data_IF_198084786795
#
_entry.id   IF_198084786795
#
_cell.length_a   1.000
_cell.length_b   1.000
_cell.length_c   1.000
_cell.angle_alpha   90.00
_cell.angle_beta   90.00
_cell.angle_gamma   90.00
#
_symmetry.space_group_name_H-M   'P 1'
#
loop_
_entity.id
_entity.type
_entity.pdbx_description
1 polymer ?
#
# COMPACT_ATOMS: atom_id res chain seq x y z
N UNK A 1 -8.72 15.90 1.73
CA UNK A 1 -6.93 16.48 1.84
C UNK A 1 -6.26 17.81 2.96
N UNK A 2 -7.61 17.86 3.89
CA UNK A 2 -7.01 19.17 4.91
C UNK A 2 -6.03 18.84 6.22
N UNK A 3 -5.62 17.65 6.35
CA UNK A 3 -4.83 17.14 6.96
C UNK A 3 -3.37 16.41 6.97
N UNK A 4 -3.24 16.26 5.62
CA UNK A 4 -1.77 15.84 5.24
C UNK A 4 -1.39 16.32 3.81
N UNK A 5 -0.37 17.29 3.73
CA UNK A 5 0.32 17.60 2.73
C UNK A 5 1.72 16.78 2.09
N UNK A 6 1.30 15.92 1.08
CA UNK A 6 3.06 15.23 1.12
C UNK A 6 3.88 15.77 0.27
N UNK A 7 4.76 15.80 0.14
CA UNK A 7 5.77 16.40 -0.97
C UNK A 7 5.58 15.52 -2.39
N UNK A 8 4.68 14.81 -2.46
CA UNK A 8 4.66 13.81 -4.01
C UNK A 8 3.10 13.98 -4.24
N UNK A 9 2.70 13.17 -5.25
CA UNK A 9 1.43 12.95 -5.74
C UNK A 9 1.08 11.87 -5.19
N UNK A 10 -0.55 12.12 -5.55
CA UNK A 10 -1.30 11.30 -5.19
C UNK A 10 -2.47 10.98 -5.97
N UNK A 11 -2.29 10.13 -7.04
CA UNK A 11 -2.82 9.98 -8.07
C UNK A 11 -4.28 8.74 -7.38
N UNK A 12 -5.43 9.51 -7.69
CA UNK A 12 -6.17 8.75 -7.45
C UNK A 12 -6.78 7.69 -8.81
N UNK A 13 -7.49 6.73 -8.52
CA UNK A 13 -7.33 5.46 -9.52
C UNK A 13 -9.61 5.40 -9.13
N UNK A 14 -10.28 5.67 -9.45
CA UNK A 14 -11.48 5.68 -9.03
C UNK A 14 -12.45 4.79 -9.73
N UNK A 15 -11.88 4.51 -10.45
CA UNK A 15 -12.53 3.59 -11.33
C UNK A 15 -11.93 1.62 -11.35
N UNK A 16 -11.11 2.01 -10.41
CA UNK A 16 -10.01 0.76 -10.19
C UNK A 16 -9.32 -0.08 -11.65
N UNK A 17 -9.34 0.94 -12.49
CA UNK A 17 -9.00 0.25 -13.84
C UNK A 17 -7.65 0.03 -13.72
N UNK A 18 -6.49 0.22 -12.94
CA UNK A 18 -5.52 0.05 -13.22
C UNK A 18 -4.83 -0.79 -12.36
N UNK A 19 -5.25 -1.22 -11.33
CA UNK A 19 -5.20 -2.40 -9.74
C UNK A 19 -5.61 -3.82 -10.91
N UNK A 20 -6.94 -3.48 -11.68
CA UNK A 20 -7.49 -5.07 -12.32
C UNK A 20 -6.54 -5.42 -13.35
N UNK A 21 -5.86 -3.73 -14.70
CA UNK A 21 -5.19 -4.36 -15.32
C UNK A 21 -3.69 -4.53 -14.70
N UNK A 22 -2.95 -4.46 -13.98
CA UNK A 22 -1.90 -5.02 -12.98
C UNK A 22 -1.93 -6.53 -12.71
N UNK A 23 -3.05 -7.01 -12.48
CA UNK A 23 -4.00 -7.94 -11.45
C UNK A 23 -3.85 -7.79 -9.74
N UNK A 24 -3.68 -6.48 -9.70
CA UNK A 24 -3.25 -6.81 -8.24
C UNK A 24 -4.16 -7.54 -7.06
N UNK A 25 -3.47 -8.14 -6.42
CA UNK A 25 -4.25 -9.19 -5.46
C UNK A 25 -5.40 -8.52 -4.58
N UNK A 26 -6.43 -9.09 -4.03
CA UNK A 26 -7.24 -8.76 -3.10
C UNK A 26 -7.78 -9.93 -2.35
N UNK A 27 -7.43 -9.39 -1.08
CA UNK A 27 -7.37 -10.61 0.27
C UNK A 27 -8.19 -10.01 1.03
N UNK A 28 -9.07 -10.27 1.58
CA UNK A 28 -9.56 -9.64 2.83
C UNK A 28 -8.93 -10.47 4.05
N UNK A 29 -8.83 -11.71 4.12
CA UNK A 29 -8.56 -12.80 4.94
C UNK A 29 -6.82 -12.12 5.58
N UNK A 30 -5.86 -11.43 4.38
CA UNK A 30 -4.72 -11.13 4.64
C UNK A 30 -5.01 -9.99 5.53
N UNK A 31 -5.63 -9.13 4.98
CA UNK A 31 -6.23 -7.98 5.76
C UNK A 31 -6.78 -7.22 7.48
N UNK A 32 -7.56 -8.40 7.05
CA UNK A 32 -8.49 -8.78 8.75
C UNK A 32 -7.04 -9.69 9.86
N UNK A 33 -6.20 -10.50 9.37
CA UNK A 33 -4.93 -11.00 10.29
C UNK A 33 -4.02 -10.28 10.24
N UNK A 34 -3.92 -9.21 9.84
CA UNK A 34 -2.82 -8.24 10.02
C UNK A 34 -3.18 -7.32 11.40
N UNK A 35 -3.89 -7.08 11.76
CA UNK A 35 -4.00 -6.57 12.94
C UNK A 35 -3.42 -7.83 14.26
N UNK A 36 -3.59 -8.90 13.94
CA UNK A 36 -2.84 -9.76 14.84
C UNK A 36 -1.07 -10.25 15.05
N UNK A 37 -0.95 -9.58 13.70
CA UNK A 37 0.90 -9.35 13.38
C UNK A 37 1.26 -7.87 14.35
N UNK A 38 0.40 -6.75 14.38
CA UNK A 38 0.98 -5.66 15.12
C UNK A 38 -0.40 -5.46 15.67
N UNK A 39 -0.67 -5.49 16.58
CA UNK A 39 -1.63 -5.34 17.64
C UNK A 39 -1.24 -4.33 18.60
N UNK A 40 -0.51 -3.58 18.79
CA UNK A 40 0.17 -2.33 19.65
C UNK A 40 -0.18 -1.16 18.47
N UNK A 41 0.38 -1.54 17.28
CA UNK A 41 0.35 -0.62 16.16
C UNK A 41 -1.45 -0.54 15.43
N UNK A 42 -2.26 -1.58 15.66
CA UNK A 42 -3.48 -1.10 15.07
C UNK A 42 -4.32 -0.01 16.57
N UNK A 43 -3.94 -1.18 17.88
CA UNK A 43 -4.54 -0.04 18.93
C UNK A 43 -4.40 1.25 18.83
N UNK A 44 -3.05 1.37 18.46
CA UNK A 44 -2.74 2.94 18.69
C UNK A 44 -3.06 3.79 17.15
N UNK A 45 -3.31 3.48 16.21
CA UNK A 45 -4.09 3.57 14.61
C UNK A 45 -5.45 4.00 15.24
N UNK A 46 -6.18 3.53 15.91
CA UNK A 46 -7.59 3.51 15.92
C UNK A 46 -7.59 4.73 17.49
N UNK A 47 -7.22 4.47 18.28
CA UNK A 47 -7.06 5.60 19.07
C UNK A 47 -6.69 6.98 18.65
N UNK A 48 -5.91 6.96 17.68
CA UNK A 48 -5.69 8.41 16.78
C UNK A 48 -6.89 8.36 15.60
N UNK A 49 -8.07 7.65 15.83
CA UNK A 49 -9.26 8.11 14.93
C UNK A 49 -9.53 7.17 13.89
N UNK A 50 -8.36 5.97 13.09
CA UNK A 50 -8.59 5.11 12.48
C UNK A 50 -10.14 4.74 12.28
N UNK A 51 -10.73 4.41 11.68
CA UNK A 51 -12.27 4.09 11.51
C UNK A 51 -12.06 3.41 10.24
N UNK A 52 -12.05 1.67 9.89
CA UNK A 52 -12.02 1.31 8.74
C UNK A 52 -13.63 1.99 8.30
N UNK A 53 -13.55 2.81 6.96
CA UNK A 53 -14.97 3.52 6.58
C UNK A 53 -15.61 2.76 5.12
N UNK A 54 -14.41 2.00 4.68
CA UNK A 54 -14.92 1.38 3.24
C UNK A 54 -15.76 0.47 3.48
N UNK A 55 -17.33 0.39 2.49
CA UNK A 55 -17.82 -1.00 2.94
C UNK A 55 -17.68 -1.87 1.50
N UNK A 56 -17.48 -1.63 0.16
CA UNK A 56 -16.71 -2.51 -0.79
C UNK A 56 -15.88 -3.13 -0.24
N UNK A 57 -16.32 -4.58 -0.73
CA UNK A 57 -15.74 -5.70 -0.22
C UNK A 57 -14.22 -5.56 -0.77
N UNK A 58 -14.21 -5.75 -1.97
CA UNK A 58 -13.22 -5.99 -3.17
C UNK A 58 -11.77 -4.56 -3.55
N UNK A 59 -12.99 -3.52 -3.03
CA UNK A 59 -11.63 -2.28 -3.12
C UNK A 59 -10.90 -2.36 -1.28
N UNK A 60 -11.66 -3.03 -0.07
CA UNK A 60 -11.14 -2.71 1.12
C UNK A 60 -10.26 -3.67 1.20
N UNK A 61 -10.03 -5.07 -0.06
CA UNK A 61 -9.40 -5.83 0.49
C UNK A 61 -7.80 -6.10 -0.04
N UNK A 62 -8.24 -4.92 -1.29
CA UNK A 62 -6.94 -4.76 -2.25
C UNK A 62 -5.78 -4.61 -1.29
N UNK A 63 -4.54 -5.58 -1.48
CA UNK A 63 -3.21 -5.65 -0.97
C UNK A 63 -2.70 -4.82 -1.84
N UNK A 64 -1.84 -3.93 -1.04
CA UNK A 64 -0.58 -3.09 -1.31
C UNK A 64 0.09 -3.62 -2.72
N UNK A 65 0.82 -2.85 -3.32
CA UNK A 65 1.74 -3.23 -4.18
C UNK A 65 2.80 -2.38 -4.24
N UNK A 66 4.45 -2.42 -4.23
CA UNK A 66 5.13 -1.15 -4.08
C UNK A 66 6.12 -1.71 -5.46
N UNK A 67 5.76 -0.60 -6.01
CA UNK A 67 6.42 -0.66 -7.73
C UNK A 67 7.90 0.08 -7.81
N UNK A 68 9.11 -0.04 -7.92
CA UNK A 68 10.39 0.55 -8.59
C UNK A 68 10.04 0.67 -10.08
N UNK A 69 10.71 1.98 -10.46
CA UNK A 69 10.57 2.24 -11.87
C UNK A 69 11.84 3.15 -12.13
N UNK A 70 12.52 2.52 -12.83
CA UNK A 70 13.89 3.53 -13.31
C UNK A 70 13.58 4.63 -13.90
N UNK A 71 14.78 5.33 -14.54
CA UNK A 71 14.55 6.93 -15.22
C UNK A 71 14.28 6.45 -16.49
N UNK A 72 14.58 5.44 -16.92
CA UNK A 72 13.73 4.87 -18.42
C UNK A 72 12.19 4.60 -18.72
N UNK A 73 11.59 4.30 -17.34
CA UNK A 73 10.33 4.25 -17.27
C UNK A 73 10.09 2.79 -16.95
N UNK A 74 11.08 1.67 -17.09
CA UNK A 74 11.02 0.17 -16.70
C UNK A 74 11.14 0.21 -15.67
N UNK A 75 10.00 -1.19 -15.26
CA UNK A 75 10.01 -1.75 -13.75
C UNK A 75 10.93 -2.75 -13.03
N UNK A 76 11.43 -2.25 -12.91
CA UNK A 76 12.95 -3.12 -11.95
C UNK A 76 12.90 -3.78 -10.80
N UNK A 77 11.64 -3.82 -10.12
CA UNK A 77 10.85 -4.36 -9.27
C UNK A 77 9.64 -4.41 -8.77
N UNK A 78 8.63 -5.37 -8.75
CA UNK A 78 7.37 -5.22 -8.21
C UNK A 78 7.43 -5.80 -7.29
N UNK A 79 6.57 -5.35 -5.84
CA UNK A 79 6.58 -6.46 -4.68
C UNK A 79 4.79 -6.25 -4.28
N UNK A 80 4.80 -7.32 -4.31
CA UNK A 80 3.39 -7.93 -4.21
C UNK A 80 3.24 -7.98 -2.65
N UNK A 81 2.99 -6.97 -1.69
CA UNK A 81 2.67 -7.30 -0.51
C UNK A 81 2.21 -8.86 0.20
N UNK A 82 2.65 -9.54 0.87
CA UNK A 82 1.74 -10.68 1.61
C UNK A 82 0.26 -10.10 2.59
N UNK A 83 0.79 -8.35 3.33
CA UNK A 83 -0.25 -8.04 4.05
C UNK A 83 -0.12 -6.48 3.33
N UNK A 84 -1.05 -6.05 5.04
CA UNK A 84 -0.57 -4.38 4.99
C UNK A 84 0.47 -4.04 5.67
N UNK A 85 1.00 -5.02 5.74
CA UNK A 85 2.58 -4.44 6.77
C UNK A 85 3.68 -4.94 5.70
N UNK A 86 3.33 -5.17 5.10
CA UNK A 86 5.16 -5.98 3.99
C UNK A 86 5.43 -5.35 3.19
N UNK A 87 6.02 -4.46 3.49
CA UNK A 87 6.38 -3.09 2.35
C UNK A 87 7.84 -3.03 1.75
N UNK A 88 8.39 -3.13 0.68
CA UNK A 88 9.82 -2.43 0.52
C UNK A 88 10.45 -1.64 1.48
N UNK A 89 11.86 -2.12 2.28
CA UNK A 89 12.33 -1.20 3.44
C UNK A 89 12.39 0.16 2.78
N UNK A 90 12.35 0.85 3.58
CA UNK A 90 13.62 2.54 3.03
C UNK A 90 14.92 1.97 2.69
N UNK A 91 15.56 1.47 3.43
CA UNK A 91 16.99 1.36 2.85
C UNK A 91 16.82 0.79 1.77
N UNK A 92 16.18 -0.26 1.46
CA UNK A 92 16.19 -0.73 -0.15
C UNK A 92 15.50 0.62 -1.22
N UNK A 93 14.67 1.51 -0.56
CA UNK A 93 14.14 2.46 -1.31
C UNK A 93 15.13 3.54 -1.89
N UNK A 94 15.93 3.55 -0.69
CA UNK A 94 17.34 4.89 -0.69
C UNK A 94 18.32 4.62 -1.51
N UNK A 95 18.87 3.08 -1.10
CA UNK A 95 19.41 2.35 -2.37
C UNK A 95 19.09 2.55 -3.98
N UNK A 96 18.06 2.24 -4.12
CA UNK A 96 17.37 2.07 -5.37
C UNK A 96 17.62 3.92 -6.18
N UNK A 97 16.93 4.73 -4.81
CA UNK A 97 17.05 6.08 -5.41
C UNK A 97 18.48 6.61 -5.67
N UNK A 98 19.38 6.23 -5.08
CA UNK A 98 20.79 6.09 -5.42
C UNK A 98 21.38 6.04 -6.59
N UNK A 99 20.56 5.01 -7.19
CA UNK A 99 21.34 4.10 -8.23
C UNK A 99 21.83 2.58 -7.78
N UNK A 100 21.26 2.04 -6.61
CA UNK A 100 22.22 0.68 -6.22
C UNK A 100 21.39 0.06 -5.83
#
# INVERSE_FOLDING_TARGET
MKKHNPPFIILADEQYTSFLEYEVQNSILRVLLTPLRAPITTLQAILRGYIPKTLSLSKTSTISVDVLIDENGSVVRSHYCKDTLDYISIDNLIKFSNGN
#
